data_IF_699948577199
#
_entry.id   IF_699948577199
#
_cell.length_a   1.000
_cell.length_b   1.000
_cell.length_c   1.000
_cell.angle_alpha   90.00
_cell.angle_beta   90.00
_cell.angle_gamma   90.00
#
_symmetry.space_group_name_H-M   'P 1'
#
loop_
_entity.id
_entity.type
_entity.pdbx_description
1 polymer ?
#
# COMPACT_ATOMS: atom_id res chain seq x y z
N UNK A 1 -14.78 -5.51 30.15
CA UNK A 1 -13.43 -5.28 30.66
C UNK A 1 -12.54 -5.93 31.03
N UNK A 2 -11.16 -5.17 30.51
CA UNK A 2 -10.55 -3.73 30.02
C UNK A 2 -9.48 -5.01 29.17
N UNK A 3 -9.08 -4.68 27.82
CA UNK A 3 -8.36 -4.95 27.17
C UNK A 3 -7.82 -3.83 26.39
N UNK A 4 -7.26 -2.69 27.07
CA UNK A 4 -6.65 -1.84 26.82
C UNK A 4 -5.37 -1.21 27.59
N UNK A 5 -4.53 -2.33 28.24
CA UNK A 5 -3.65 -1.85 29.33
C UNK A 5 -2.05 -1.60 28.80
N UNK A 6 -2.20 -2.21 27.18
CA UNK A 6 -0.53 -2.36 27.21
C UNK A 6 -0.18 -1.91 25.28
N UNK A 7 -1.14 -1.21 24.50
CA UNK A 7 -0.71 -0.83 23.31
C UNK A 7 -0.72 0.90 23.66
N UNK A 8 -1.12 1.31 24.71
CA UNK A 8 -1.00 2.78 25.15
C UNK A 8 0.50 3.22 25.32
N UNK A 9 1.24 2.16 26.04
CA UNK A 9 2.74 2.51 26.37
C UNK A 9 3.65 2.26 24.78
N UNK A 10 3.30 2.22 23.98
CA UNK A 10 4.35 2.14 22.78
C UNK A 10 4.30 2.87 22.01
N UNK A 11 3.33 3.21 21.90
CA UNK A 11 3.24 5.01 21.54
C UNK A 11 3.67 6.21 21.59
N UNK A 12 3.72 6.08 23.16
CA UNK A 12 3.93 7.24 24.00
C UNK A 12 6.22 7.02 23.46
N UNK A 13 6.09 6.23 23.42
CA UNK A 13 7.82 5.92 23.59
C UNK A 13 8.12 6.94 22.29
N UNK A 14 7.66 6.24 21.05
CA UNK A 14 7.81 6.87 20.03
C UNK A 14 7.45 8.43 19.84
N UNK A 15 6.43 8.91 20.08
CA UNK A 15 6.08 9.74 20.39
C UNK A 15 6.85 11.11 20.81
N UNK A 16 7.69 10.57 22.02
CA UNK A 16 8.42 11.16 23.04
C UNK A 16 9.87 11.78 22.32
N UNK A 17 10.35 10.23 21.57
CA UNK A 17 11.56 10.66 20.70
C UNK A 17 11.12 11.92 19.87
N UNK A 18 10.03 12.25 19.04
CA UNK A 18 9.51 13.06 18.06
C UNK A 18 9.41 14.11 18.67
N UNK A 19 8.72 14.27 20.48
CA UNK A 19 9.22 15.66 20.93
C UNK A 19 10.59 16.22 21.39
N UNK A 20 11.55 15.45 21.81
CA UNK A 20 12.75 15.74 22.08
C UNK A 20 13.70 16.27 21.01
N UNK A 21 13.41 16.08 20.32
CA UNK A 21 14.44 16.76 19.27
C UNK A 21 13.67 18.10 18.50
N UNK A 22 12.39 18.91 19.08
CA UNK A 22 11.94 20.11 18.94
C UNK A 22 12.09 20.50 20.13
N UNK A 23 12.31 20.49 21.57
CA UNK A 23 12.40 21.02 22.26
C UNK A 23 14.21 20.75 23.12
N UNK A 24 14.83 21.64 22.84
CA UNK A 24 16.38 21.48 23.15
C UNK A 24 16.44 21.09 24.79
N UNK A 25 17.33 20.41 25.03
CA UNK A 25 17.87 19.97 26.39
C UNK A 25 17.65 19.62 27.80
N UNK A 26 16.38 19.64 28.09
CA UNK A 26 15.89 19.62 29.62
C UNK A 26 16.42 19.08 30.86
N UNK A 27 17.76 19.24 31.25
CA UNK A 27 18.76 18.18 32.08
C UNK A 27 18.11 17.71 33.07
N UNK A 28 17.27 16.85 33.24
CA UNK A 28 16.72 16.80 34.59
C UNK A 28 17.26 15.64 35.18
N UNK A 29 19.06 16.13 35.63
CA UNK A 29 20.11 14.70 35.50
C UNK A 29 20.56 15.02 37.07
N UNK A 30 19.94 14.00 37.90
CA UNK A 30 20.60 14.02 39.58
C UNK A 30 21.93 13.72 39.67
N UNK A 31 22.61 15.31 40.41
CA UNK A 31 24.32 15.86 40.59
C UNK A 31 23.99 14.72 41.81
N UNK A 32 25.26 14.58 42.56
CA UNK A 32 26.39 14.46 43.94
C UNK A 32 26.46 15.39 44.28
N UNK A 33 26.52 15.30 45.63
CA UNK A 33 27.06 16.44 46.22
C UNK A 33 28.77 16.94 45.78
N UNK A 34 29.34 16.23 44.86
CA UNK A 34 30.21 16.48 43.88
C UNK A 34 30.13 17.29 43.13
N UNK A 35 29.32 17.37 42.07
CA UNK A 35 28.67 18.14 41.20
C UNK A 35 28.68 17.22 39.73
N UNK A 36 28.81 15.55 39.80
CA UNK A 36 28.99 14.62 38.67
C UNK A 36 27.39 14.07 38.43
N UNK A 37 27.31 14.52 37.57
CA UNK A 37 26.03 13.32 36.64
C UNK A 37 25.80 12.01 37.33
N UNK A 38 25.20 11.63 38.14
CA UNK A 38 24.55 10.31 38.47
C UNK A 38 24.47 9.84 37.34
N UNK A 39 24.77 9.16 36.29
CA UNK A 39 23.89 8.85 34.92
C UNK A 39 23.39 7.28 35.71
N UNK A 40 21.83 7.39 36.10
CA UNK A 40 21.11 5.90 36.66
C UNK A 40 21.60 5.12 35.80
N UNK A 41 23.38 3.87 36.17
CA UNK A 41 23.01 2.78 35.02
C UNK A 41 21.69 2.25 35.50
N UNK A 42 20.97 2.20 36.20
CA UNK A 42 19.17 1.85 36.15
C UNK A 42 18.87 2.28 34.80
N UNK A 43 18.87 3.39 34.42
CA UNK A 43 18.08 3.90 33.16
C UNK A 43 19.24 3.73 31.48
N UNK A 44 20.37 3.45 31.86
CA UNK A 44 20.97 3.09 30.80
C UNK A 44 20.85 1.61 30.29
N UNK A 45 21.07 0.88 31.82
CA UNK A 45 20.68 -0.63 31.41
C UNK A 45 19.08 -0.90 30.68
N UNK A 46 18.09 -0.23 31.44
CA UNK A 46 16.92 -0.30 31.15
C UNK A 46 16.63 -0.03 29.46
N UNK A 47 17.40 0.84 29.06
CA UNK A 47 17.75 1.55 27.81
C UNK A 47 18.27 0.44 26.71
N UNK A 48 19.65 0.35 27.11
CA UNK A 48 20.08 -1.11 26.55
C UNK A 48 19.57 -2.03 26.59
N UNK A 49 18.57 -2.73 27.34
CA UNK A 49 17.47 -3.65 27.81
C UNK A 49 16.28 -3.82 26.64
N UNK A 50 15.59 -2.50 26.55
CA UNK A 50 15.01 -2.39 25.67
C UNK A 50 15.37 -2.08 24.24
N UNK A 51 16.57 -1.55 24.02
CA UNK A 51 17.08 -1.95 22.50
C UNK A 51 17.80 -3.63 22.00
N UNK A 52 18.49 -4.18 22.95
CA UNK A 52 18.63 -5.58 22.80
C UNK A 52 17.30 -6.02 22.75
N UNK A 53 15.86 -6.08 23.41
CA UNK A 53 14.51 -6.80 23.08
C UNK A 53 13.97 -6.56 22.09
N UNK A 54 14.49 -5.36 21.30
CA UNK A 54 14.00 -4.86 20.03
C UNK A 54 14.76 -5.64 18.78
N UNK A 55 16.03 -5.66 19.13
CA UNK A 55 16.81 -6.14 18.44
C UNK A 55 16.47 -8.04 18.45
N UNK A 56 16.13 -8.29 19.81
CA UNK A 56 15.79 -9.64 19.25
C UNK A 56 14.61 -10.15 19.15
N UNK A 57 13.66 -8.93 18.68
CA UNK A 57 12.40 -9.13 17.63
C UNK A 57 13.03 -9.18 16.39
N UNK A 58 13.64 -9.48 15.94
CA UNK A 58 15.16 -10.19 14.93
C UNK A 58 14.00 -10.90 14.04
N UNK A 59 12.92 -11.33 14.03
CA UNK A 59 11.79 -11.02 12.62
C UNK A 59 11.04 -9.80 12.12
N UNK A 60 11.70 -9.06 12.26
CA UNK A 60 11.03 -7.99 11.78
C UNK A 60 9.92 -8.14 10.62
N UNK A 61 8.50 -8.65 10.69
CA UNK A 61 7.77 -8.44 9.27
C UNK A 61 7.84 -7.23 8.93
N UNK A 62 8.80 -7.74 7.73
CA UNK A 62 8.88 -6.56 6.79
C UNK A 62 8.17 -5.29 6.44
N UNK A 63 8.19 -4.17 7.17
CA UNK A 63 7.06 -3.53 7.81
C UNK A 63 7.48 -1.98 7.04
N UNK A 64 8.64 -2.50 6.48
CA UNK A 64 8.58 -0.56 5.56
C UNK A 64 8.18 -1.46 3.82
N UNK A 65 7.00 -1.35 4.23
CA UNK A 65 6.87 -1.97 2.49
C UNK A 65 6.24 -0.46 1.66
N UNK A 66 7.16 -0.46 0.64
CA UNK A 66 7.15 1.00 -0.05
C UNK A 66 6.24 1.86 -0.36
N UNK A 67 6.15 3.04 -0.09
CA UNK A 67 4.69 3.48 -0.73
C UNK A 67 4.69 3.83 -2.49
N UNK A 68 3.89 3.38 -3.08
CA UNK A 68 3.42 3.11 -4.00
C UNK A 68 2.15 4.15 -5.24
N UNK A 69 2.49 5.35 -5.34
CA UNK A 69 1.85 6.09 -6.04
C UNK A 69 0.67 5.92 -7.20
N UNK A 70 0.16 4.96 -6.73
CA UNK A 70 -0.94 4.78 -7.89
C UNK A 70 -2.27 5.62 -8.68
N UNK A 71 -2.28 6.97 -8.57
CA UNK A 71 -2.95 7.75 -8.67
C UNK A 71 -2.76 9.37 -7.71
N UNK A 72 -2.82 10.22 -8.28
CA UNK A 72 -2.45 11.50 -7.74
C UNK A 72 -1.90 11.74 -5.89
N UNK A 73 -3.05 11.88 -5.24
CA UNK A 73 -3.10 11.76 -4.01
C UNK A 73 -3.51 10.15 -3.00
N UNK A 74 -3.33 9.54 -3.74
CA UNK A 74 -3.11 7.87 -3.70
C UNK A 74 -1.96 7.32 -3.84
N UNK A 75 -1.40 6.93 -2.65
CA UNK A 75 -0.18 5.98 -2.85
C UNK A 75 -0.63 5.05 -1.37
N UNK A 76 -0.52 3.10 -2.05
CA UNK A 76 -0.28 2.15 -1.00
C UNK A 76 0.99 1.64 -1.22
N UNK A 77 1.17 0.38 -0.21
CA UNK A 77 1.90 -0.07 0.36
C UNK A 77 2.30 -1.16 -1.04
N UNK A 78 3.59 -1.48 -1.20
CA UNK A 78 4.13 -2.28 -2.71
C UNK A 78 3.35 -3.69 -2.03
N UNK A 79 3.39 -4.15 -1.12
CA UNK A 79 2.42 -5.77 -0.65
C UNK A 79 0.94 -5.50 -0.88
N UNK A 80 0.67 -4.45 -0.85
CA UNK A 80 -1.06 -4.25 -1.34
C UNK A 80 -1.60 -5.62 -1.90
N UNK A 81 -2.44 -6.28 -2.07
CA UNK A 81 -3.04 -7.47 -2.43
C UNK A 81 -4.44 -7.04 -3.15
N UNK A 82 -5.37 -6.26 -2.46
CA UNK A 82 -6.72 -6.01 -2.48
C UNK A 82 -6.40 -4.13 -2.83
N UNK A 83 -6.65 -3.82 -3.94
CA UNK A 83 -7.08 -2.59 -4.06
C UNK A 83 -8.58 -1.94 -4.65
N UNK A 84 -9.16 -1.40 -3.79
CA UNK A 84 -10.29 -0.88 -4.40
C UNK A 84 -10.62 0.70 -4.34
N UNK A 85 -10.66 1.66 -5.18
CA UNK A 85 -10.85 2.88 -5.48
C UNK A 85 -12.09 2.90 -6.15
N UNK A 86 -13.31 2.33 -5.72
CA UNK A 86 -14.28 2.03 -6.71
C UNK A 86 -15.19 3.55 -6.12
N UNK A 87 -16.17 4.05 -7.14
CA UNK A 87 -16.57 5.49 -6.58
C UNK A 87 -16.37 6.46 -5.91
N UNK A 88 -15.25 6.78 -6.29
CA UNK A 88 -14.46 7.54 -5.54
C UNK A 88 -13.92 9.19 -6.69
N UNK A 89 -15.10 9.19 -7.61
CA UNK A 89 -15.09 10.25 -8.61
C UNK A 89 -13.60 10.45 -9.47
N UNK A 90 -12.89 9.72 -9.69
CA UNK A 90 -11.75 9.79 -9.90
C UNK A 90 -11.53 9.69 -11.39
N UNK A 91 -10.95 10.74 -11.93
CA UNK A 91 -11.05 10.86 -13.64
C UNK A 91 -9.08 10.67 -14.62
N UNK A 92 -9.42 10.41 -15.46
CA UNK A 92 -8.29 10.61 -16.23
C UNK A 92 -7.62 9.15 -16.40
N UNK A 93 -6.88 8.24 -15.60
CA UNK A 93 -6.21 7.28 -15.93
C UNK A 93 -5.24 7.14 -14.52
N UNK A 94 -4.98 5.91 -14.37
CA UNK A 94 -4.05 5.40 -13.15
C UNK A 94 -2.75 5.44 -14.04
N UNK A 95 -1.36 5.79 -12.42
CA UNK A 95 -0.49 5.94 -13.05
C UNK A 95 0.63 4.28 -13.31
N UNK A 96 1.20 4.76 -13.81
CA UNK A 96 2.27 3.75 -14.08
C UNK A 96 2.88 2.98 -13.48
N UNK A 97 3.40 3.51 -12.24
CA UNK A 97 3.94 2.90 -11.29
C UNK A 97 3.00 1.59 -10.64
N UNK A 98 1.40 1.70 -10.59
CA UNK A 98 0.75 0.20 -10.26
C UNK A 98 1.59 -0.74 -10.39
N UNK A 99 2.45 -0.78 -11.46
CA UNK A 99 3.37 -1.90 -11.80
C UNK A 99 4.26 -2.90 -10.90
N UNK A 100 3.97 -1.96 -9.82
CA UNK A 100 5.38 -1.94 -8.34
C UNK A 100 4.28 -2.79 -7.45
N UNK A 101 2.75 -3.00 -7.83
CA UNK A 101 2.08 -3.73 -6.78
C UNK A 101 2.40 -5.31 -7.10
N UNK A 102 3.18 -5.76 -7.56
CA UNK A 102 3.80 -7.33 -7.88
C UNK A 102 2.90 -8.23 -7.19
N UNK A 103 2.04 -7.74 -5.77
CA UNK A 103 1.51 -8.84 -5.26
C UNK A 103 -0.07 -8.04 -5.22
N UNK A 104 -0.50 -7.96 -6.36
CA UNK A 104 -1.84 -7.30 -6.13
C UNK A 104 -2.54 -8.22 -6.86
N UNK A 105 -3.79 -8.92 -6.10
CA UNK A 105 -4.70 -9.73 -6.87
C UNK A 105 -5.81 -9.26 -6.99
N UNK A 106 -6.59 -8.32 -6.94
CA UNK A 106 -7.90 -7.44 -6.83
C UNK A 106 -7.72 -6.21 -7.33
N UNK A 107 -8.21 -5.35 -7.98
CA UNK A 107 -8.22 -3.94 -7.96
C UNK A 107 -9.18 -3.82 -9.13
N UNK A 108 -9.95 -2.94 -8.07
CA UNK A 108 -11.57 -2.61 -8.66
C UNK A 108 -11.29 -0.82 -8.61
N UNK A 109 -11.69 -0.57 -9.93
CA UNK A 109 -12.09 1.01 -10.14
C UNK A 109 -12.55 1.59 -10.73
N UNK A 110 -13.90 0.39 -10.41
CA UNK A 110 -15.57 0.76 -11.23
C UNK A 110 -16.35 2.18 -10.52
N UNK A 111 -17.03 2.59 -10.92
CA UNK A 111 -17.98 3.68 -10.93
C UNK A 111 -16.99 4.86 -10.56
N UNK A 112 -16.10 5.25 -11.70
CA UNK A 112 -15.38 6.42 -11.61
C UNK A 112 -15.24 7.04 -13.12
N UNK A 113 -14.71 7.96 -13.35
CA UNK A 113 -14.39 8.89 -14.59
C UNK A 113 -13.01 8.16 -15.20
N UNK A 114 -12.95 7.50 -15.18
CA UNK A 114 -11.18 7.02 -15.79
C UNK A 114 -12.12 6.66 -17.46
N UNK A 115 -10.63 7.52 -18.46
CA UNK A 115 -10.88 7.43 -19.52
C UNK A 115 -9.85 6.51 -20.64
N UNK A 116 -9.00 6.08 -19.44
CA UNK A 116 -7.94 5.28 -19.99
C UNK A 116 -7.12 4.96 -18.76
N UNK A 117 -6.34 3.45 -19.21
CA UNK A 117 -5.68 2.65 -18.36
C UNK A 117 -4.50 2.84 -19.07
N UNK A 118 -3.10 2.21 -18.23
CA UNK A 118 -1.82 2.34 -18.68
C UNK A 118 -1.78 1.34 -19.00
N UNK A 119 -1.21 0.76 -20.33
CA UNK A 119 -0.17 -0.30 -20.47
C UNK A 119 0.64 -0.88 -19.36
N UNK A 120 1.13 -1.12 -18.20
CA UNK A 120 1.82 -1.36 -17.35
C UNK A 120 0.73 -2.36 -16.49
N UNK A 121 -0.52 -2.03 -16.49
CA UNK A 121 -1.54 -2.96 -15.17
C UNK A 121 -1.42 -4.09 -16.34
N UNK A 122 -0.70 -4.46 -17.60
CA UNK A 122 -0.69 -5.95 -17.98
C UNK A 122 0.61 -6.27 -17.70
N UNK A 123 1.42 -6.16 -16.37
CA UNK A 123 2.55 -6.43 -15.50
C UNK A 123 2.30 -7.35 -14.55
N UNK A 124 0.85 -6.92 -14.06
CA UNK A 124 0.30 -7.57 -12.59
C UNK A 124 0.16 -8.95 -13.11
N UNK A 125 1.30 -9.37 -12.98
CA UNK A 125 1.65 -11.29 -13.23
C UNK A 125 0.59 -11.80 -12.07
N UNK A 126 0.13 -11.46 -11.23
CA UNK A 126 -0.95 -11.95 -9.81
C UNK A 126 -2.21 -11.55 -9.86
N UNK A 127 -2.81 -10.55 -10.66
CA UNK A 127 -3.98 -9.61 -10.74
C UNK A 127 -4.76 -11.22 -11.24
N UNK A 128 -5.95 -11.35 -10.65
CA UNK A 128 -7.01 -12.78 -10.32
C UNK A 128 -8.54 -11.64 -10.57
N UNK A 129 -8.56 -10.50 -10.00
CA UNK A 129 -9.42 -9.63 -10.16
C UNK A 129 -9.65 -8.42 -10.54
N UNK A 130 -9.72 -7.98 -12.09
CA UNK A 130 -10.10 -6.71 -12.65
C UNK A 130 -11.37 -5.92 -12.88
N UNK A 131 -11.78 -5.01 -12.19
CA UNK A 131 -13.49 -4.52 -12.54
C UNK A 131 -12.92 -3.16 -12.37
N UNK A 132 -13.28 -2.96 -14.00
CA UNK A 132 -13.20 -1.41 -14.91
C UNK A 132 -14.88 -1.23 -15.54
N UNK A 133 -15.91 -1.36 -14.26
CA UNK A 133 -16.76 -1.48 -14.83
C UNK A 133 -17.76 -0.17 -14.42
N UNK A 134 -18.81 0.34 -15.09
CA UNK A 134 -18.94 1.80 -15.18
C UNK A 134 -17.86 3.08 -15.07
N UNK A 135 -16.84 3.18 -16.46
CA UNK A 135 -15.96 4.05 -16.48
C UNK A 135 -16.09 3.94 -18.01
N UNK A 136 -16.23 5.96 -18.28
CA UNK A 136 -15.68 6.43 -19.63
C UNK A 136 -14.76 5.77 -20.51
N UNK A 137 -13.87 4.67 -19.94
CA UNK A 137 -13.04 3.97 -21.14
C UNK A 137 -13.03 4.70 -22.61
N UNK A 138 -12.17 5.27 -23.49
CA UNK A 138 -11.86 5.39 -24.67
C UNK A 138 -11.18 4.25 -25.42
N UNK A 139 -10.53 3.42 -25.10
CA UNK A 139 -9.97 1.79 -25.48
C UNK A 139 -9.65 1.70 -23.98
N UNK A 140 -8.73 0.40 -24.34
CA UNK A 140 -7.86 -0.76 -23.08
C UNK A 140 -6.99 -1.10 -23.83
N UNK A 141 -5.40 -1.14 -23.00
CA UNK A 141 -4.89 -1.25 -23.53
C UNK A 141 -4.53 -2.90 -24.20
N UNK A 142 -3.66 -3.39 -24.91
CA UNK A 142 -3.69 -4.45 -25.48
C UNK A 142 -2.91 -5.85 -24.38
N UNK A 143 -2.20 -4.89 -23.97
CA UNK A 143 -1.48 -5.26 -22.60
C UNK A 143 -1.96 -5.82 -21.56
N UNK A 144 -3.64 -5.74 -21.44
CA UNK A 144 -4.28 -6.80 -20.49
C UNK A 144 -4.43 -8.17 -21.10
N UNK A 145 -4.45 -8.45 -22.03
CA UNK A 145 -4.20 -9.38 -22.40
C UNK A 145 -2.76 -10.26 -21.80
N UNK A 146 -2.00 -9.73 -21.31
CA UNK A 146 -0.58 -10.36 -20.27
C UNK A 146 -0.96 -10.65 -19.03
N UNK A 147 -2.07 -10.39 -18.53
CA UNK A 147 -2.50 -10.97 -17.41
C UNK A 147 -2.90 -12.69 -17.08
N UNK A 148 -1.26 -12.85 -17.25
CA UNK A 148 -1.59 -14.35 -17.04
C UNK A 148 -2.27 -15.43 -16.02
N UNK A 149 -2.82 -14.85 -14.75
CA UNK A 149 -3.34 -15.35 -13.79
C UNK A 149 -5.00 -14.42 -13.51
N UNK A 150 -5.29 -13.47 -14.20
CA UNK A 150 -6.45 -14.03 -14.66
C UNK A 150 -7.68 -14.48 -14.97
N UNK A 151 -8.83 -14.26 -13.74
CA UNK A 151 -9.99 -14.87 -13.39
C UNK A 151 -11.29 -14.29 -13.77
N UNK A 152 -11.22 -12.99 -13.24
CA UNK A 152 -12.08 -12.20 -13.55
C UNK A 152 -12.17 -10.63 -14.64
N UNK A 153 -12.17 -10.30 -15.37
CA UNK A 153 -12.78 -8.91 -16.20
C UNK A 153 -13.90 -8.24 -16.17
N UNK A 154 -14.18 -7.41 -15.30
CA UNK A 154 -15.54 -6.81 -15.88
C UNK A 154 -15.78 -5.78 -16.91
N UNK A 155 -16.24 -5.74 -17.68
CA UNK A 155 -15.90 -4.20 -18.35
C UNK A 155 -17.50 -3.82 -18.42
N UNK A 156 -18.70 -4.09 -18.00
CA UNK A 156 -19.64 -3.49 -17.99
C UNK A 156 -20.01 -2.04 -18.08
N UNK A 157 -20.78 -1.66 -18.70
CA UNK A 157 -20.91 -0.17 -18.84
C UNK A 157 -19.41 0.82 -19.25
N UNK A 158 -18.68 0.14 -19.66
CA UNK A 158 -17.76 0.62 -20.33
C UNK A 158 -17.69 1.48 -21.70
N UNK A 159 -16.67 2.03 -22.51
CA UNK A 159 -16.81 2.53 -24.11
C UNK A 159 -15.73 1.18 -24.06
N UNK A 160 -15.89 0.67 -25.30
CA UNK A 160 -14.43 -0.11 -25.88
C UNK A 160 -14.73 -0.66 -27.43
N UNK A 161 -13.78 -0.67 -28.10
CA UNK A 161 -14.20 -1.18 -29.74
C UNK A 161 -14.08 -2.80 -29.25
N UNK A 162 -14.59 -3.34 -30.22
CA UNK A 162 -14.98 -4.64 -30.39
C UNK A 162 -13.45 -5.01 -30.71
N UNK A 163 -12.41 -4.40 -31.56
CA UNK A 163 -11.12 -4.65 -32.01
C UNK A 163 -10.14 -5.10 -30.84
N UNK A 164 -10.40 -3.90 -29.59
CA UNK A 164 -9.50 -3.54 -28.59
C UNK A 164 -9.89 -5.25 -28.32
N UNK A 165 -11.27 -5.49 -27.71
CA UNK A 165 -11.86 -6.58 -26.98
C UNK A 165 -11.39 -8.08 -27.55
N UNK A 166 -11.35 -8.08 -28.63
CA UNK A 166 -10.99 -9.13 -29.51
C UNK A 166 -9.05 -9.11 -29.35
N UNK A 167 -8.38 -8.58 -29.54
CA UNK A 167 -7.10 -8.36 -29.56
C UNK A 167 -6.75 -9.25 -27.85
N UNK A 168 -7.10 -8.22 -27.21
CA UNK A 168 -6.92 -8.62 -25.23
C UNK A 168 -7.53 -9.94 -24.86
N UNK A 169 -8.74 -10.60 -25.34
CA UNK A 169 -9.32 -12.57 -25.88
C UNK A 169 -8.58 -12.89 -26.20
N UNK A 170 -7.65 -12.38 -26.96
CA UNK A 170 -6.34 -13.77 -28.07
C UNK A 170 -5.74 -14.10 -27.15
N UNK A 171 -5.31 -13.25 -26.82
CA UNK A 171 -3.83 -13.16 -25.25
C UNK A 171 -4.46 -13.54 -24.27
N UNK A 172 -5.44 -13.28 -23.38
CA UNK A 172 -5.98 -13.48 -22.12
C UNK A 172 -5.85 -15.33 -21.94
N UNK A 173 -5.59 -15.35 -20.56
CA UNK A 173 -5.41 -16.57 -20.63
C UNK A 173 -7.20 -17.38 -20.51
N UNK A 174 -6.76 -19.02 -20.68
CA UNK A 174 -8.63 -19.23 -21.10
C UNK A 174 -9.58 -19.65 -19.85
N UNK A 175 -8.70 -19.10 -18.71
CA UNK A 175 -9.98 -18.87 -17.12
C UNK A 175 -10.00 -17.82 -17.42
N UNK A 176 -10.32 -16.71 -17.93
CA UNK A 176 -10.46 -15.56 -17.48
C UNK A 176 -12.19 -15.26 -18.37
N UNK A 177 -12.88 -15.08 -17.37
CA UNK A 177 -14.33 -14.68 -17.50
C UNK A 177 -14.09 -13.02 -17.71
N UNK A 178 -14.81 -12.85 -18.95
CA UNK A 178 -15.01 -11.39 -19.30
C UNK A 178 -16.56 -10.96 -19.33
N UNK A 179 -17.02 -10.07 -18.09
CA UNK A 179 -18.28 -9.42 -18.30
C UNK A 179 -18.22 -8.06 -19.14
N UNK A 180 -19.46 -8.14 -20.00
CA UNK A 180 -19.82 -7.22 -21.23
C UNK A 180 -20.99 -7.51 -21.00
N UNK A 181 -21.86 -6.12 -21.43
CA UNK A 181 -22.95 -5.61 -21.67
C UNK A 181 -23.76 -6.72 -22.72
#
# INVERSE_FOLDING_TARGET
MQIFGLVGLLVTVVLATWWVTSAGPVSNTLVDESGNTVQDSAYKNALDSAQKAADKMENPVSVSSKAIFVYDEISVPDDTRILDLSGKSLSGSLKAEIRHLTNLRELDISNNNFTGLPAEVGQLSRLEVLNLSNNPFTGLPNELGNLSNLQVLDLRGTSYSEQDLSLIKQSMPNTAKVFVD
#
